data_IF_252313687782
#
_entry.id   IF_252313687782
#
_cell.length_a   1.000
_cell.length_b   1.000
_cell.length_c   1.000
_cell.angle_alpha   90.00
_cell.angle_beta   90.00
_cell.angle_gamma   90.00
#
_symmetry.space_group_name_H-M   'P 1'
#
loop_
_entity.id
_entity.type
_entity.pdbx_description
1 polymer ?
#
# COMPACT_ATOMS: atom_id res chain seq x y z
N UNK A 1 27.70 -44.98 -13.86
CA UNK A 1 28.77 -44.67 -13.01
C UNK A 1 29.15 -43.38 -14.56
N UNK A 2 29.06 -42.08 -14.39
CA UNK A 2 29.17 -41.09 -13.20
C UNK A 2 27.60 -40.36 -13.75
N UNK A 3 27.61 -39.56 -12.72
CA UNK A 3 26.75 -38.32 -12.97
C UNK A 3 27.57 -37.16 -12.57
N UNK A 4 27.21 -36.58 -13.67
CA UNK A 4 27.22 -34.66 -13.67
C UNK A 4 27.19 -34.01 -13.16
N UNK A 5 27.47 -33.22 -11.96
CA UNK A 5 26.88 -32.27 -11.21
C UNK A 5 27.15 -31.11 -12.11
N UNK A 6 25.93 -30.28 -12.55
CA UNK A 6 26.11 -28.74 -12.55
C UNK A 6 25.94 -28.13 -11.69
N UNK A 7 26.89 -27.19 -11.20
CA UNK A 7 26.51 -26.17 -10.68
C UNK A 7 26.13 -24.96 -10.28
N UNK A 8 24.86 -24.59 -8.96
CA UNK A 8 23.97 -23.50 -9.34
C UNK A 8 24.85 -22.32 -8.80
N UNK A 9 25.02 -21.29 -9.78
CA UNK A 9 25.57 -20.07 -9.32
C UNK A 9 24.82 -19.34 -8.25
N UNK A 10 25.07 -19.41 -7.27
CA UNK A 10 24.80 -18.71 -5.45
C UNK A 10 23.85 -17.61 -5.68
N UNK A 11 22.63 -17.87 -4.93
CA UNK A 11 21.95 -16.24 -4.55
C UNK A 11 23.28 -16.46 -3.46
N UNK A 12 23.92 -14.30 -3.47
CA UNK A 12 23.89 -13.75 -2.19
C UNK A 12 23.31 -12.87 -2.77
N UNK A 13 21.83 -12.41 -2.19
CA UNK A 13 21.50 -11.08 -1.33
C UNK A 13 21.14 -11.21 0.02
N UNK A 14 22.68 -10.67 0.88
CA UNK A 14 22.25 -10.44 1.87
C UNK A 14 21.51 -9.52 2.03
N UNK A 15 20.50 -8.63 1.76
CA UNK A 15 19.51 -7.49 1.91
C UNK A 15 19.61 -8.12 4.04
N UNK A 16 20.46 -6.89 4.37
CA UNK A 16 19.96 -6.51 6.05
C UNK A 16 18.50 -6.30 6.20
N UNK A 17 18.12 -6.87 6.96
CA UNK A 17 16.59 -7.10 7.32
C UNK A 17 15.75 -5.23 7.91
N UNK A 18 17.09 -4.68 8.00
CA UNK A 18 16.46 -3.47 8.75
C UNK A 18 16.16 -2.02 7.48
N UNK A 19 17.22 -2.38 6.21
CA UNK A 19 16.87 -1.84 5.39
C UNK A 19 15.98 -1.38 4.14
N UNK A 20 15.39 -2.84 4.33
CA UNK A 20 13.66 -3.29 3.62
C UNK A 20 13.30 -2.57 4.36
N UNK A 21 12.68 -2.67 5.58
CA UNK A 21 11.39 -1.99 6.81
C UNK A 21 11.71 -0.60 6.69
N UNK A 22 12.81 0.07 6.55
CA UNK A 22 12.85 1.67 6.09
C UNK A 22 12.59 2.24 4.80
N UNK A 23 12.48 1.26 3.72
CA UNK A 23 11.98 1.49 2.07
C UNK A 23 10.27 1.84 2.65
N UNK A 24 9.71 2.96 2.13
CA UNK A 24 8.46 3.44 2.10
C UNK A 24 7.53 2.84 1.28
N UNK A 25 8.10 2.25 0.05
CA UNK A 25 7.63 0.88 -0.77
C UNK A 25 7.50 -0.35 -0.51
N UNK A 26 8.53 -0.76 0.28
CA UNK A 26 7.89 -2.28 0.79
C UNK A 26 6.98 -3.41 1.27
N UNK A 27 6.35 -3.75 0.70
CA UNK A 27 5.30 -4.53 0.86
C UNK A 27 5.39 -5.82 1.14
N UNK A 28 5.10 -5.99 2.95
CA UNK A 28 5.75 -7.41 3.85
C UNK A 28 4.74 -8.49 2.81
N UNK A 29 5.02 -9.48 2.03
CA UNK A 29 4.32 -10.73 2.11
C UNK A 29 3.48 -11.10 2.86
N UNK A 30 3.11 -10.32 4.11
CA UNK A 30 1.56 -10.77 4.70
C UNK A 30 1.04 -10.19 4.49
N UNK A 31 0.97 -8.83 3.72
CA UNK A 31 -0.14 -8.12 2.92
C UNK A 31 -1.02 -8.96 2.00
N UNK A 32 -1.24 -9.97 2.57
CA UNK A 32 -2.16 -10.69 2.06
C UNK A 32 -3.90 -9.76 1.62
N UNK A 33 -4.53 -9.87 0.19
CA UNK A 33 -5.87 -9.22 -0.38
C UNK A 33 -7.29 -9.07 0.77
N UNK A 34 -7.11 -10.39 1.30
CA UNK A 34 -8.51 -10.66 2.13
C UNK A 34 -8.49 -9.82 3.68
N UNK A 35 -6.88 -9.11 3.95
CA UNK A 35 -7.50 -8.96 5.15
C UNK A 35 -7.75 -7.44 5.50
N UNK A 36 -9.38 -7.71 6.22
CA UNK A 36 -10.23 -6.72 6.50
C UNK A 36 -9.22 -5.40 7.19
N UNK A 37 -8.81 -4.50 6.97
CA UNK A 37 -8.18 -3.23 7.92
C UNK A 37 -8.97 -2.48 8.49
N UNK A 38 -10.11 -2.33 8.20
CA UNK A 38 -11.18 -1.68 9.04
C UNK A 38 -12.79 -2.65 9.06
N UNK A 39 -13.30 -2.93 10.73
CA UNK A 39 -14.29 -3.89 10.36
C UNK A 39 -15.82 -2.81 10.39
N UNK A 40 -15.87 -1.63 10.48
CA UNK A 40 -16.75 -0.93 9.71
C UNK A 40 -16.23 -0.21 8.71
N UNK A 41 -17.54 0.01 7.63
CA UNK A 41 -17.21 0.68 6.53
C UNK A 41 -18.08 1.96 6.71
N UNK A 42 -17.03 2.97 5.74
CA UNK A 42 -17.63 4.64 6.06
C UNK A 42 -18.82 4.49 5.45
N UNK A 43 -19.71 5.32 6.27
CA UNK A 43 -20.93 5.20 5.73
C UNK A 43 -22.32 6.74 5.42
N UNK A 44 -21.09 7.49 5.60
CA UNK A 44 -20.75 9.16 5.60
C UNK A 44 -21.19 9.46 6.92
N UNK A 45 -21.74 9.23 7.66
CA UNK A 45 -21.70 9.72 8.81
C UNK A 45 -21.01 9.52 9.93
N UNK A 46 -19.98 8.19 9.70
CA UNK A 46 -19.53 7.52 10.53
C UNK A 46 -17.49 8.08 10.56
N UNK A 47 -17.39 9.30 9.86
CA UNK A 47 -16.28 9.59 9.15
C UNK A 47 -14.73 9.68 10.50
N UNK A 48 -15.44 10.28 11.28
CA UNK A 48 -14.58 10.16 13.01
C UNK A 48 -13.86 9.03 13.44
N UNK A 49 -14.69 7.68 13.54
CA UNK A 49 -14.36 6.62 13.98
C UNK A 49 -13.56 6.18 13.18
N UNK A 50 -13.89 6.22 11.86
CA UNK A 50 -13.31 5.62 10.63
C UNK A 50 -12.30 5.91 9.99
N UNK A 51 -12.01 7.13 10.01
CA UNK A 51 -10.39 7.80 9.70
C UNK A 51 -9.52 7.00 10.65
N UNK A 52 -9.96 7.63 11.98
CA UNK A 52 -9.13 6.95 13.09
C UNK A 52 -8.53 5.27 13.24
N UNK A 53 -9.87 4.55 12.42
CA UNK A 53 -9.37 3.42 12.34
C UNK A 53 -8.28 2.98 11.13
N UNK A 54 -8.65 3.68 10.34
CA UNK A 54 -7.48 3.32 9.04
C UNK A 54 -6.21 3.81 8.96
N UNK A 55 -6.12 5.04 9.62
CA UNK A 55 -5.11 5.75 10.22
C UNK A 55 -4.26 5.09 10.70
N UNK A 56 -4.72 4.52 11.99
CA UNK A 56 -3.80 3.02 12.59
C UNK A 56 -3.15 2.05 12.03
N UNK A 57 -4.51 1.56 11.38
CA UNK A 57 -4.05 0.45 10.21
C UNK A 57 -3.11 0.80 9.27
N UNK A 58 -2.99 1.54 9.04
CA UNK A 58 -1.54 2.53 7.67
C UNK A 58 -0.77 2.82 8.73
N UNK A 59 -0.57 3.22 9.51
CA UNK A 59 0.32 3.67 10.27
C UNK A 59 1.26 2.72 11.35
N UNK A 60 0.29 1.59 11.00
CA UNK A 60 1.17 0.27 12.12
C UNK A 60 1.41 -0.90 10.95
N UNK A 61 2.23 -0.18 9.75
CA UNK A 61 2.47 -0.34 8.31
C UNK A 61 3.21 0.22 7.63
N UNK A 62 3.47 1.50 8.38
CA UNK A 62 4.33 2.70 7.92
C UNK A 62 4.12 3.27 6.35
N UNK A 63 2.14 3.22 6.37
CA UNK A 63 2.11 3.53 5.13
C UNK A 63 1.18 5.19 4.75
N UNK A 64 1.19 5.38 6.05
CA UNK A 64 0.48 7.10 6.32
C UNK A 64 0.55 7.54 5.21
N UNK A 65 1.57 7.79 4.52
CA UNK A 65 2.66 8.75 4.04
C UNK A 65 2.03 8.76 2.32
N UNK A 66 1.03 7.77 2.24
CA UNK A 66 0.53 7.85 0.75
C UNK A 66 -1.15 8.98 1.26
N UNK A 67 -1.63 8.14 2.09
CA UNK A 67 -2.51 9.26 2.90
C UNK A 67 -2.67 10.62 2.95
N UNK A 68 -1.23 11.36 3.50
CA UNK A 68 -1.22 12.73 3.79
C UNK A 68 -0.63 13.15 2.53
N UNK A 69 -0.06 12.49 1.97
CA UNK A 69 0.79 13.32 0.87
C UNK A 69 2.20 13.37 0.64
N UNK A 70 2.40 13.00 1.89
CA UNK A 70 3.86 12.81 2.49
C UNK A 70 5.13 12.06 1.67
N UNK A 71 4.24 11.54 0.87
CA UNK A 71 5.34 10.13 0.06
C UNK A 71 4.58 10.23 -1.09
N UNK A 72 5.34 11.32 -1.94
CA UNK A 72 5.02 11.70 -3.40
C UNK A 72 5.58 10.36 -4.27
N UNK A 73 4.62 10.63 -5.22
CA UNK A 73 5.12 9.68 -6.60
C UNK A 73 6.47 10.01 -6.65
N UNK A 74 7.90 9.40 -7.53
CA UNK A 74 8.76 9.54 -7.89
C UNK A 74 8.37 9.82 -9.16
N UNK A 75 9.55 10.19 -10.26
CA UNK A 75 9.62 10.41 -11.51
C UNK A 75 9.66 9.02 -11.89
N UNK A 76 8.56 9.09 -12.93
CA UNK A 76 8.41 7.51 -14.14
C UNK A 76 9.55 7.38 -14.90
N UNK A 77 10.38 8.27 -15.93
CA UNK A 77 11.58 8.60 -16.89
C UNK A 77 12.41 8.11 -15.53
N UNK A 78 13.05 9.46 -14.03
CA UNK A 78 13.99 8.92 -13.99
C UNK A 78 14.19 8.04 -12.82
N UNK A 79 13.10 7.30 -12.24
CA UNK A 79 13.46 5.73 -11.63
C UNK A 79 12.27 4.93 -11.29
N UNK A 80 12.13 4.45 -12.49
CA UNK A 80 10.83 3.37 -12.85
C UNK A 80 10.69 2.48 -12.32
N UNK A 81 11.68 1.53 -11.91
CA UNK A 81 11.51 0.82 -10.37
C UNK A 81 11.30 1.17 -9.24
N UNK A 82 11.35 2.43 -8.85
CA UNK A 82 10.65 3.07 -7.50
C UNK A 82 9.28 3.39 -7.70
N UNK A 83 9.12 4.10 -8.89
CA UNK A 83 7.44 4.10 -9.59
C UNK A 83 6.38 3.43 -9.56
N UNK A 84 7.15 1.86 -9.83
CA UNK A 84 6.47 1.07 -10.11
C UNK A 84 6.08 0.40 -8.76
N UNK A 85 7.20 0.64 -7.32
CA UNK A 85 6.99 0.11 -6.42
C UNK A 85 5.91 0.99 -5.40
N UNK A 86 5.90 2.13 -5.54
CA UNK A 86 5.21 3.69 -5.13
C UNK A 86 3.43 3.11 -5.75
N UNK A 87 3.87 3.01 -7.21
CA UNK A 87 2.32 2.66 -7.77
C UNK A 87 1.81 1.88 -6.90
N UNK A 88 2.32 0.40 -6.87
CA UNK A 88 2.17 -1.07 -6.04
C UNK A 88 1.35 -0.43 -4.58
N UNK A 89 1.91 -0.32 -4.23
CA UNK A 89 1.65 0.61 -2.77
C UNK A 89 0.40 1.62 -2.72
N UNK A 90 0.27 2.65 -3.76
CA UNK A 90 -0.85 3.28 -3.31
C UNK A 90 -2.58 2.35 -4.47
N UNK A 91 -2.13 1.73 -4.81
CA UNK A 91 -3.02 0.49 -5.91
C UNK A 91 -3.40 -0.15 -4.76
N UNK A 92 -2.77 -0.37 -3.53
CA UNK A 92 -2.95 -1.44 -2.77
C UNK A 92 -3.92 -0.46 -1.94
N UNK A 93 -3.29 0.23 -1.11
CA UNK A 93 -4.35 1.50 -0.64
C UNK A 93 -6.13 2.22 -0.67
N UNK A 94 -5.60 2.26 -2.41
CA UNK A 94 -7.10 2.53 -2.99
C UNK A 94 -7.66 1.26 -3.15
N UNK A 95 -7.80 0.01 -2.85
CA UNK A 95 -7.95 -1.18 -2.95
C UNK A 95 -8.53 -1.07 -1.10
N UNK A 96 -7.90 -0.74 -0.36
CA UNK A 96 -8.26 -0.85 0.66
C UNK A 96 -9.21 0.19 1.37
N UNK A 97 -8.88 1.35 0.80
CA UNK A 97 -10.01 2.39 0.93
C UNK A 97 -11.44 1.76 0.58
N UNK A 98 -11.68 1.31 -0.64
CA UNK A 98 -12.88 1.11 -1.68
C UNK A 98 -13.30 0.01 -0.95
N UNK A 99 -12.73 -0.73 -0.32
CA UNK A 99 -13.35 -1.87 0.57
C UNK A 99 -13.81 -1.46 1.78
N UNK A 100 -13.11 -0.25 2.41
CA UNK A 100 -13.88 0.34 3.48
C UNK A 100 -14.81 1.22 3.60
N UNK A 101 -15.34 1.08 2.27
CA UNK A 101 -16.56 2.33 2.16
C UNK A 101 -17.97 1.86 1.50
N UNK A 102 -18.92 2.09 2.22
CA UNK A 102 -20.17 1.81 1.16
C UNK A 102 -20.20 1.99 -0.39
N UNK A 103 -20.98 0.71 -0.75
CA UNK A 103 -20.79 1.05 -2.11
C UNK A 103 -21.55 2.28 -2.55
N UNK A 104 -22.02 3.24 -2.32
CA UNK A 104 -22.49 4.24 -2.49
C UNK A 104 -21.50 5.29 -3.04
N UNK A 105 -20.19 4.72 -1.85
CA UNK A 105 -18.88 5.77 -1.85
C UNK A 105 -17.96 5.67 -2.87
N UNK A 106 -17.77 4.10 -2.98
CA UNK A 106 -17.08 3.42 -3.66
C UNK A 106 -16.85 4.25 -5.25
N UNK A 107 -17.63 4.81 -5.70
CA UNK A 107 -17.55 5.02 -7.02
C UNK A 107 -16.44 5.90 -7.80
N UNK A 108 -16.24 6.66 -6.35
CA UNK A 108 -15.19 8.07 -6.49
C UNK A 108 -13.55 7.25 -6.60
N UNK A 109 -13.54 6.28 -5.69
CA UNK A 109 -12.78 5.55 -5.10
C UNK A 109 -11.76 4.69 -6.64
N UNK A 110 -12.92 4.20 -7.21
CA UNK A 110 -11.91 3.10 -8.43
C UNK A 110 -11.62 3.91 -9.28
N UNK A 111 -12.06 4.99 -9.29
CA UNK A 111 -11.23 6.00 -10.81
C UNK A 111 -9.90 6.67 -10.32
N UNK A 112 -9.81 6.63 -9.07
CA UNK A 112 -8.97 7.30 -8.40
C UNK A 112 -7.59 6.87 -8.84
N UNK A 113 -6.19 7.78 -8.89
CA UNK A 113 -5.13 7.87 -9.19
C UNK A 113 -4.50 7.63 -8.15
N UNK A 114 -4.60 8.48 -6.99
CA UNK A 114 -3.74 8.35 -6.21
C UNK A 114 -4.84 8.69 -5.04
N UNK A 115 -4.24 7.65 -3.93
CA UNK A 115 -4.91 7.69 -2.39
C UNK A 115 -5.37 8.62 -1.30
N UNK A 116 -4.06 9.81 -1.50
CA UNK A 116 -4.28 11.13 -0.42
C UNK A 116 -5.55 11.87 -1.31
N UNK A 117 -5.73 11.80 -2.95
CA UNK A 117 -6.81 12.74 -3.27
C UNK A 117 -8.09 12.15 -2.75
N UNK A 118 -8.68 10.61 -2.56
CA UNK A 118 -9.64 10.35 -1.92
C UNK A 118 -9.78 10.31 -0.60
N UNK A 119 -8.54 10.49 0.59
CA UNK A 119 -8.67 10.92 1.79
C UNK A 119 -9.24 11.86 1.93
N UNK A 120 -8.49 13.17 0.83
CA UNK A 120 -8.90 14.07 1.37
C UNK A 120 -10.86 14.70 0.64
N UNK A 121 -11.17 14.15 -0.38
CA UNK A 121 -12.27 13.90 -0.63
C UNK A 121 -13.20 12.82 0.07
N UNK A 122 -13.03 12.37 1.57
CA UNK A 122 -13.21 12.14 2.73
C UNK A 122 -13.65 12.97 3.58
N UNK A 123 -12.38 13.83 3.98
CA UNK A 123 -12.20 15.26 4.90
C UNK A 123 -13.74 15.74 4.60
N UNK A 124 -14.94 15.11 5.21
CA UNK A 124 -15.92 16.52 5.61
C UNK A 124 -16.03 16.79 6.96
#
# INVERSE_FOLDING_TARGET
MTDKQTSNPNTNNSSNPGMELSNPYYVHPSYHPGHVLVSEKLDGANYSPWSKSMFHALRAKNKIGFIDGSIKPPSEDEKPGDYALWAQCNNMILSRISNSVESHLSKGVVHAQFAYKIWEDFKH
#
